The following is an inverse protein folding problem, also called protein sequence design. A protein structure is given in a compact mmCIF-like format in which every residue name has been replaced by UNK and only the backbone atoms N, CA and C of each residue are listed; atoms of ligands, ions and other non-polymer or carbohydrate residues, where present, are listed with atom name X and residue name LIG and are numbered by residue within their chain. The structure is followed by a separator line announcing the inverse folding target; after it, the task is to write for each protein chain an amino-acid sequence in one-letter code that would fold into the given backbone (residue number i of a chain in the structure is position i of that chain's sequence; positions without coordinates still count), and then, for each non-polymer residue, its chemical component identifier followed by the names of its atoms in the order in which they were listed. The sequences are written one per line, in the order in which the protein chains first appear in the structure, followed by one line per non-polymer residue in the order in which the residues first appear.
data_IF_671215092274
#
_entry.id   IF_671215092274
#
_cell.length_a   1.000
_cell.length_b   1.000
_cell.length_c   1.000
_cell.angle_alpha   90.00
_cell.angle_beta   90.00
_cell.angle_gamma   90.00
#
_symmetry.space_group_name_H-M   'P 1'
#
loop_
_entity.id
_entity.type
_entity.pdbx_description
1 polymer ?
#
# COMPACT_ATOMS: atom_id res chain seq x y z
N UNK A 1 -11.00 16.92 5.80
CA UNK A 1 -10.88 15.16 5.38
C UNK A 1 -9.62 15.53 5.32
N UNK A 2 -9.35 14.38 6.03
CA UNK A 2 -7.91 13.26 6.80
C UNK A 2 -7.68 13.14 5.10
N UNK A 3 -6.44 13.24 5.03
CA UNK A 3 -5.75 11.75 4.01
C UNK A 3 -4.62 11.48 4.56
N UNK A 4 -5.50 10.21 4.86
CA UNK A 4 -4.63 8.61 5.21
C UNK A 4 -3.86 8.59 4.07
N UNK A 5 -2.51 8.03 4.24
CA UNK A 5 -1.46 7.97 3.18
C UNK A 5 -2.42 6.15 3.24
N UNK A 6 -3.20 6.67 2.07
CA UNK A 6 -3.47 4.50 1.66
C UNK A 6 -1.68 4.05 1.31
N UNK A 7 -1.40 3.10 2.08
CA UNK A 7 -0.64 2.52 1.57
C UNK A 7 -0.96 1.47 0.29
N UNK A 8 -1.27 2.10 -0.53
CA UNK A 8 -1.71 1.04 -1.98
C UNK A 8 -0.12 0.55 -2.41
N UNK A 9 0.45 -0.63 -2.21
CA UNK A 9 1.69 -1.30 -2.78
C UNK A 9 1.54 -1.21 -4.54
N UNK A 10 2.20 -0.45 -5.19
CA UNK A 10 1.84 0.27 -6.43
C UNK A 10 0.81 -0.31 -7.54
N UNK A 11 0.22 0.51 -7.85
CA UNK A 11 -0.41 -0.20 -9.39
C UNK A 11 0.60 -0.09 -10.28
N UNK A 12 1.40 -1.08 -10.36
CA UNK A 12 2.85 -1.59 -11.44
C UNK A 12 2.41 -2.89 -12.44
N UNK A 13 1.32 -3.56 -11.65
CA UNK A 13 0.55 -4.42 -12.36
C UNK A 13 -0.90 -4.55 -12.01
N UNK A 14 -1.71 -4.90 -12.89
CA UNK A 14 -3.11 -5.62 -13.03
C UNK A 14 -3.93 -4.34 -12.23
N UNK A 15 -4.21 -3.61 -13.74
CA UNK A 15 -5.76 -3.34 -14.09
C UNK A 15 -6.93 -4.42 -13.98
N UNK A 16 -7.41 -4.43 -12.84
CA UNK A 16 -8.58 -5.47 -12.65
C UNK A 16 -7.98 -6.71 -12.56
N UNK A 17 -7.84 -7.40 -10.98
CA UNK A 17 -7.47 -9.09 -11.28
C UNK A 17 -7.97 -9.08 -8.89
N UNK A 18 -8.83 -10.56 -9.75
CA UNK A 18 -8.78 -11.37 -8.19
C UNK A 18 -8.12 -12.65 -9.18
N UNK A 19 -6.45 -12.84 -8.71
CA UNK A 19 -6.62 -14.15 -9.61
C UNK A 19 -6.40 -15.14 -9.24
N UNK A 20 -6.42 -15.47 -7.64
CA UNK A 20 -6.84 -16.99 -7.50
C UNK A 20 -8.00 -16.43 -6.31
N UNK A 21 -9.23 -17.44 -6.57
CA UNK A 21 -10.77 -17.40 -5.63
C UNK A 21 -10.56 -18.39 -4.56
N UNK A 22 -9.63 -19.35 -4.94
CA UNK A 22 -9.52 -20.49 -3.41
C UNK A 22 -8.97 -19.99 -2.29
N UNK A 23 -8.05 -18.52 -2.64
CA UNK A 23 -7.36 -17.77 -1.90
C UNK A 23 -8.33 -16.62 -1.03
N UNK A 24 -9.24 -16.34 -1.79
CA UNK A 24 -9.40 -15.01 -1.38
C UNK A 24 -10.52 -14.79 -0.22
N UNK A 25 -10.17 -13.67 0.35
CA UNK A 25 -11.06 -13.28 1.93
C UNK A 25 -11.36 -12.34 1.84
N UNK A 26 -12.11 -11.61 0.52
CA UNK A 26 -12.30 -9.80 0.52
C UNK A 26 -13.82 -10.34 1.06
N UNK A 27 -15.08 -9.47 1.80
CA UNK A 27 -15.88 -9.72 2.26
C UNK A 27 -17.08 -8.95 1.54
N UNK A 28 -16.64 -8.00 0.54
CA UNK A 28 -17.16 -6.98 -0.40
C UNK A 28 -16.36 -6.41 -1.85
N UNK A 29 -16.37 -7.54 -2.28
CA UNK A 29 -15.42 -7.83 -4.07
C UNK A 29 -15.69 -6.15 -4.14
N UNK A 30 -14.48 -5.75 -4.81
CA UNK A 30 -14.85 -4.43 -5.76
C UNK A 30 -13.46 -3.95 -6.90
N UNK A 31 -14.12 -4.37 -7.97
CA UNK A 31 -15.07 -4.70 -8.76
C UNK A 31 -15.92 -6.04 -7.98
N UNK A 32 -17.29 -6.45 -7.81
CA UNK A 32 -17.82 -7.16 -7.57
C UNK A 32 -18.05 -8.31 -9.13
N UNK A 33 -17.60 -7.92 -9.98
CA UNK A 33 -17.58 -8.47 -11.32
C UNK A 33 -16.37 -8.02 -12.51
N UNK A 34 -15.60 -9.29 -12.49
CA UNK A 34 -14.45 -8.42 -13.69
C UNK A 34 -14.96 -8.51 -15.19
N UNK A 35 -14.16 -7.96 -15.63
CA UNK A 35 -14.25 -7.54 -17.45
C UNK A 35 -14.99 -8.44 -17.67
N UNK A 36 -14.83 -9.70 -17.98
CA UNK A 36 -14.76 -10.84 -18.89
C UNK A 36 -16.92 -11.47 -18.25
N UNK A 37 -17.23 -10.71 -17.34
CA UNK A 37 -18.23 -11.03 -16.50
C UNK A 37 -18.65 -12.32 -15.52
N UNK A 38 -17.10 -12.68 -15.26
CA UNK A 38 -17.13 -13.51 -13.92
C UNK A 38 -17.09 -13.05 -12.40
N UNK A 39 -18.38 -12.89 -11.52
CA UNK A 39 -18.67 -12.77 -10.57
C UNK A 39 -17.49 -13.30 -9.14
N UNK A 40 -17.60 -12.33 -8.55
CA UNK A 40 -16.57 -12.37 -7.01
C UNK A 40 -17.12 -12.78 -6.29
N UNK A 41 -17.21 -13.83 -5.92
CA UNK A 41 -17.84 -14.45 -4.22
C UNK A 41 -17.76 -13.68 -3.64
N UNK A 42 -18.26 -12.92 -2.49
CA UNK A 42 -18.00 -12.02 -1.32
C UNK A 42 -17.85 -13.39 -0.53
N UNK A 43 -16.43 -13.12 0.87
CA UNK A 43 -16.24 -14.36 1.60
C UNK A 43 -16.88 -14.46 2.64
N UNK A 44 -16.90 -15.02 3.34
CA UNK A 44 -17.94 -15.30 4.56
C UNK A 44 -16.88 -16.04 5.55
N UNK A 45 -16.04 -16.27 5.95
CA UNK A 45 -15.03 -17.17 7.08
C UNK A 45 -14.91 -16.24 7.42
N UNK A 46 -14.07 -16.55 8.19
CA UNK A 46 -13.00 -15.57 9.52
C UNK A 46 -12.19 -14.44 8.83
N UNK A 47 -12.19 -13.20 9.75
CA UNK A 47 -11.35 -11.99 9.38
C UNK A 47 -9.87 -12.29 9.28
N UNK A 48 -9.08 -11.70 8.56
CA UNK A 48 -7.89 -11.91 8.54
C UNK A 48 -6.63 -11.68 9.31
N UNK A 49 -7.63 -10.87 10.15
CA UNK A 49 -6.70 -11.20 11.72
C UNK A 49 -6.57 -11.74 12.25
N UNK A 50 -7.33 -12.83 12.74
CA UNK A 50 -7.77 -14.08 12.98
C UNK A 50 -6.24 -15.14 12.67
N UNK A 51 -6.32 -15.32 11.70
CA UNK A 51 -5.29 -15.90 10.50
C UNK A 51 -3.67 -15.32 11.45
N UNK A 52 -3.60 -13.76 11.33
CA UNK A 52 -2.36 -13.29 12.13
C UNK A 52 -2.17 -13.42 13.60
N UNK A 53 -3.31 -13.23 14.16
CA UNK A 53 -3.28 -13.94 15.32
C UNK A 53 -3.04 -15.14 15.59
N UNK A 54 -3.10 -16.03 15.17
CA UNK A 54 -3.40 -17.68 14.56
C UNK A 54 -1.64 -17.75 14.34
N UNK A 55 -0.97 -17.30 14.08
CA UNK A 55 0.52 -17.08 13.41
C UNK A 55 1.44 -16.52 14.42
N UNK A 56 0.73 -15.63 15.58
CA UNK A 56 1.52 -15.54 16.90
C UNK A 56 2.47 -13.90 16.55
N UNK A 57 1.73 -13.26 15.22
CA UNK A 57 2.05 -12.15 15.26
C UNK A 57 1.45 -10.57 15.67
N UNK A 58 1.16 -10.64 16.77
CA UNK A 58 0.66 -9.55 17.34
C UNK A 58 1.07 -8.23 17.13
N UNK A 59 2.95 -8.56 16.79
CA UNK A 59 3.55 -7.12 16.49
C UNK A 59 3.10 -6.71 14.93
N UNK A 60 2.90 -7.63 14.13
CA UNK A 60 2.67 -7.34 12.82
C UNK A 60 1.05 -6.39 12.72
N UNK A 61 0.07 -7.07 13.44
CA UNK A 61 -1.42 -6.70 13.68
C UNK A 61 -1.71 -5.37 14.42
N UNK A 62 -0.64 -4.92 15.22
CA UNK A 62 -0.53 -3.59 15.57
C UNK A 62 -0.12 -2.71 15.07
N UNK A 63 1.04 -3.00 14.39
CA UNK A 63 1.82 -2.48 12.60
C UNK A 63 0.68 -1.75 12.08
N UNK A 64 -0.14 -2.97 11.47
CA UNK A 64 -1.37 -2.72 10.13
C UNK A 64 -2.24 -1.99 10.87
N UNK A 65 -2.81 -2.15 12.29
CA UNK A 65 -3.47 -0.90 12.85
C UNK A 65 -3.55 0.23 12.98
N UNK A 66 -1.71 0.06 12.75
CA UNK A 66 -1.26 1.98 13.28
C UNK A 66 -1.07 2.32 11.79
N UNK A 67 -0.41 2.03 11.25
CA UNK A 67 -0.26 2.73 9.52
C UNK A 67 -1.16 2.61 8.68
N UNK A 68 -1.88 1.21 8.26
CA UNK A 68 -2.05 0.21 7.59
C UNK A 68 -3.79 0.67 7.47
N UNK A 69 -4.76 1.51 7.56
CA UNK A 69 -5.94 1.95 8.13
C UNK A 69 -6.73 2.19 6.96
N UNK A 70 -7.15 1.65 7.13
CA UNK A 70 -9.24 1.93 6.63
C UNK A 70 -9.87 3.22 6.82
N UNK A 71 -10.21 4.13 5.82
CA UNK A 71 -10.74 5.55 6.22
C UNK A 71 -12.54 5.19 6.30
N UNK A 72 -12.90 4.98 7.73
CA UNK A 72 -14.22 4.53 7.72
C UNK A 72 -15.01 3.75 7.83
N UNK A 73 -14.24 2.63 7.99
CA UNK A 73 -14.71 1.09 7.39
C UNK A 73 -13.43 0.60 8.83
N UNK A 74 -13.78 -0.87 8.69
CA UNK A 74 -12.84 -1.91 9.59
C UNK A 74 -11.43 -1.76 8.84
N UNK A 75 -10.24 -1.94 9.36
CA UNK A 75 -9.14 -2.79 9.04
C UNK A 75 -8.85 -3.74 8.33
N UNK A 76 -9.65 -4.74 8.94
CA UNK A 76 -9.87 -5.85 8.23
C UNK A 76 -10.30 -6.02 6.80
N UNK A 77 -11.10 -5.51 6.99
CA UNK A 77 -11.65 -5.59 5.29
C UNK A 77 -11.19 -5.11 4.14
N UNK A 78 -10.24 -4.14 4.36
CA UNK A 78 -8.96 -3.29 3.56
C UNK A 78 -7.99 -4.56 3.28
N UNK A 79 -7.19 -4.77 4.28
CA UNK A 79 -6.32 -6.09 4.62
C UNK A 79 -6.92 -7.10 3.50
N UNK A 80 -8.14 -7.78 3.95
CA UNK A 80 -8.62 -8.81 3.20
C UNK A 80 -8.44 -8.72 1.65
N UNK A 81 -9.38 -7.32 1.30
CA UNK A 81 -9.39 -6.84 0.52
C UNK A 81 -8.28 -6.45 -0.92
N UNK A 82 -6.95 -6.19 -0.37
CA UNK A 82 -5.56 -5.58 -0.49
C UNK A 82 -5.05 -7.42 -1.00
N UNK A 83 -5.20 -8.27 -0.07
CA UNK A 83 -4.38 -9.20 -0.73
C UNK A 83 -5.62 -10.34 -1.61
N UNK A 84 -6.45 -9.97 -1.58
CA UNK A 84 -7.71 -10.94 -1.94
C UNK A 84 -7.46 -10.24 -3.91
N UNK A 85 -7.33 -8.92 -3.89
CA UNK A 85 -7.27 -8.33 -5.59
C UNK A 85 -5.71 -8.63 -5.83
N UNK A 86 -4.75 -8.21 -5.06
CA UNK A 86 -3.40 -7.97 -5.56
C UNK A 86 -2.61 -8.99 -4.65
N UNK A 87 -2.67 -9.03 -3.44
CA UNK A 87 -1.78 -10.92 -3.10
C UNK A 87 -1.88 -11.74 -4.05
N UNK A 88 -2.98 -12.11 -4.24
CA UNK A 88 -3.28 -13.91 -4.62
C UNK A 88 -2.77 -13.26 -6.42
N UNK A 89 -2.50 -12.51 -7.08
CA UNK A 89 -1.80 -12.20 -8.22
C UNK A 89 -0.34 -11.66 -8.53
N UNK A 90 0.46 -11.81 -7.15
CA UNK A 90 1.57 -12.59 -7.13
C UNK A 90 2.29 -14.05 -7.06
N UNK A 91 2.89 -14.43 -8.47
CA UNK A 91 2.64 -15.75 -8.34
C UNK A 91 3.80 -16.35 -7.25
N UNK A 92 4.73 -15.37 -6.49
CA UNK A 92 5.69 -15.99 -5.72
C UNK A 92 5.55 -16.44 -4.50
N UNK A 93 3.68 -15.94 -4.02
CA UNK A 93 2.95 -16.09 -2.94
C UNK A 93 2.00 -17.80 -3.17
N UNK A 94 2.35 -17.90 -3.97
CA UNK A 94 1.44 -19.00 -4.39
C UNK A 94 2.03 -20.59 -3.62
N UNK A 95 0.59 -21.29 -3.23
CA UNK A 95 0.97 -22.17 -1.73
C UNK A 95 1.75 -23.04 -2.89
N UNK A 96 2.10 -23.29 -4.07
CA UNK A 96 3.21 -24.56 -3.88
C UNK A 96 4.27 -24.44 -4.48
N UNK A 97 4.71 -22.88 -4.44
CA UNK A 97 6.16 -21.98 -4.22
C UNK A 97 6.41 -22.42 -2.29
N UNK A 98 5.71 -22.60 -1.33
CA UNK A 98 6.00 -23.12 -0.01
C UNK A 98 6.13 -24.51 0.51
N UNK A 99 5.73 -25.11 -0.55
CA UNK A 99 5.81 -26.96 -0.93
C UNK A 99 5.58 -27.48 0.36
N UNK A 100 5.90 -28.43 0.81
CA UNK A 100 5.45 -29.22 2.03
C UNK A 100 5.70 -28.77 3.35
N UNK A 101 6.32 -27.59 3.16
CA UNK A 101 6.58 -26.57 4.73
C UNK A 101 4.99 -25.83 4.73
N UNK A 102 4.41 -25.44 3.75
CA UNK A 102 2.57 -24.62 4.03
C UNK A 102 1.91 -25.03 5.05
N UNK A 103 1.87 -23.83 5.68
CA UNK A 103 1.09 -23.42 6.82
C UNK A 103 -0.05 -22.54 6.50
N UNK A 104 -1.19 -23.44 6.41
CA UNK A 104 -2.69 -22.53 6.03
C UNK A 104 -2.36 -20.99 6.72
N UNK A 105 -2.69 -20.03 5.09
CA UNK A 105 -2.27 -19.26 5.61
C UNK A 105 -1.20 -18.27 5.73
N UNK A 106 0.00 -18.91 5.62
CA UNK A 106 1.23 -18.28 5.40
C UNK A 106 1.65 -17.30 4.36
N UNK A 107 0.74 -17.46 3.52
CA UNK A 107 1.40 -16.66 1.77
C UNK A 107 0.02 -15.32 2.26
N UNK A 108 -0.89 -15.30 3.20
CA UNK A 108 -1.33 -13.81 3.69
C UNK A 108 -0.50 -13.33 4.49
N UNK A 109 0.05 -14.04 5.62
CA UNK A 109 1.21 -13.47 6.73
C UNK A 109 2.62 -12.92 5.77
N UNK A 110 2.60 -13.72 4.70
CA UNK A 110 3.83 -13.45 4.38
C UNK A 110 3.71 -11.51 2.87
N UNK A 111 2.28 -12.47 2.51
CA UNK A 111 2.15 -10.78 2.39
C UNK A 111 1.74 -9.12 2.94
N UNK A 112 1.51 -9.68 4.17
CA UNK A 112 1.44 -7.95 5.10
C UNK A 112 2.60 -8.17 5.00
N UNK A 113 3.72 -8.89 5.84
CA UNK A 113 5.36 -8.80 5.85
C UNK A 113 5.91 -7.80 4.60
N UNK A 114 5.23 -8.57 3.70
CA UNK A 114 5.85 -7.99 2.21
C UNK A 114 6.02 -6.64 2.21
N UNK A 115 4.30 -6.29 2.08
CA UNK A 115 3.61 -4.86 2.03
C UNK A 115 4.56 -3.85 3.35
N UNK A 116 4.62 -4.30 4.41
CA UNK A 116 5.49 -3.25 5.08
C UNK A 116 6.99 -3.35 5.38
N UNK A 117 6.96 -4.35 5.01
CA UNK A 117 8.76 -4.17 4.42
C UNK A 117 9.01 -2.90 3.31
N UNK A 118 8.22 -3.62 2.10
CA UNK A 118 8.41 -2.29 1.24
C UNK A 118 8.15 -0.60 1.48
N UNK A 119 7.11 -0.70 2.80
CA UNK A 119 7.06 0.50 3.02
C UNK A 119 7.83 1.08 3.94
N UNK A 120 8.58 0.31 4.59
CA UNK A 120 9.77 1.10 5.20
C UNK A 120 10.47 1.55 4.47
N UNK A 121 10.97 0.51 3.17
CA UNK A 121 11.96 1.46 2.16
C UNK A 121 11.61 2.24 1.71
N UNK A 122 10.72 3.40 1.70
CA UNK A 122 9.90 4.13 0.68
C UNK A 122 9.32 5.28 2.20
N UNK A 123 10.04 6.00 3.09
CA UNK A 123 9.18 7.24 4.10
C UNK A 123 9.65 8.16 2.98
N UNK A 124 8.17 8.39 2.69
CA UNK A 124 7.57 9.41 1.44
C UNK A 124 7.95 10.58 2.54
N UNK A 125 7.48 10.81 3.81
CA UNK A 125 7.34 11.89 4.73
C UNK A 125 8.64 12.52 4.66
N UNK A 126 9.78 11.42 5.35
CA UNK A 126 11.27 12.06 5.23
C UNK A 126 11.71 12.11 4.47
N UNK A 127 11.72 11.62 3.25
CA UNK A 127 12.08 12.19 1.58
C UNK A 127 11.51 13.28 1.14
N UNK A 128 10.30 13.66 1.77
CA UNK A 128 9.66 15.33 1.34
C UNK A 128 10.65 15.93 2.08
N UNK A 129 10.68 15.94 3.61
CA UNK A 129 10.79 16.82 4.53
C UNK A 129 12.27 17.40 3.89
N UNK A 130 13.30 16.42 4.23
CA UNK A 130 14.55 16.34 3.70
C UNK A 130 14.42 17.43 2.51
N UNK A 131 13.89 17.74 1.54
CA UNK A 131 13.68 18.62 0.60
C UNK A 131 13.21 20.36 1.01
N UNK A 132 12.37 20.12 2.19
CA UNK A 132 11.90 21.54 2.63
C UNK A 132 10.34 21.21 2.56
N UNK A 133 9.72 20.25 1.78
CA UNK A 133 8.51 19.83 1.33
C UNK A 133 7.87 19.21 2.60
N UNK A 134 6.92 19.82 3.46
CA UNK A 134 6.34 19.73 4.72
C UNK A 134 4.65 19.54 4.51
N UNK A 135 4.01 18.63 5.14
CA UNK A 135 2.94 19.48 5.60
C UNK A 135 2.46 20.83 5.86
N UNK A 136 1.19 21.64 5.08
CA UNK A 136 0.97 23.17 5.01
C UNK A 136 -0.25 23.32 4.80
N UNK A 137 -0.90 23.90 5.62
CA UNK A 137 -2.35 24.37 5.42
C UNK A 137 -2.01 26.31 4.70
N UNK A 138 -0.95 26.58 4.55
CA UNK A 138 -0.50 27.92 4.01
C UNK A 138 0.20 27.78 3.03
N UNK A 139 0.85 26.78 2.44
CA UNK A 139 1.75 26.61 1.69
C UNK A 139 1.84 25.52 0.74
N UNK A 140 1.33 25.65 -1.09
CA UNK A 140 1.43 24.49 -1.42
C UNK A 140 2.88 24.68 -2.42
N UNK A 141 2.97 23.57 -3.37
CA UNK A 141 3.78 23.14 -3.80
C UNK A 141 4.15 23.02 -5.88
N UNK A 142 5.03 23.44 -6.37
CA UNK A 142 4.86 22.46 -7.62
C UNK A 142 4.90 21.28 -7.66
N UNK A 143 4.58 20.76 -8.34
CA UNK A 143 3.96 19.16 -8.85
C UNK A 143 6.28 18.76 -8.62
N UNK A 144 6.30 19.62 -9.66
CA UNK A 144 7.61 19.21 -10.29
C UNK A 144 8.84 19.36 -8.90
N UNK A 145 8.76 19.81 -7.98
CA UNK A 145 9.12 20.10 -7.03
C UNK A 145 9.24 18.74 -6.16
N UNK A 146 7.99 18.33 -6.31
CA UNK A 146 7.63 16.84 -5.05
C UNK A 146 8.42 15.88 -6.31
N UNK A 147 8.07 15.62 -7.28
CA UNK A 147 8.64 14.77 -7.96
C UNK A 147 10.10 14.91 -8.06
N UNK A 148 10.72 15.71 -7.94
CA UNK A 148 12.34 16.02 -8.14
C UNK A 148 12.74 15.36 -6.35
N UNK A 149 12.12 16.01 -5.59
CA UNK A 149 12.46 15.22 -3.97
C UNK A 149 12.61 13.88 -3.97
N UNK A 150 11.47 13.43 -4.43
CA UNK A 150 11.17 11.59 -4.72
C UNK A 150 12.43 10.85 -5.45
N UNK A 151 12.26 12.21 -6.55
CA UNK A 151 13.14 11.23 -7.33
C UNK A 151 14.34 10.72 -7.25
N UNK A 152 15.09 12.13 -6.25
CA UNK A 152 16.76 12.54 -5.80
C UNK A 152 16.92 11.10 -4.79
N UNK A 153 15.87 11.00 -4.20
CA UNK A 153 16.11 9.85 -3.12
C UNK A 153 15.49 8.33 -3.20
N UNK A 154 14.77 8.02 -4.19
CA UNK A 154 14.71 6.76 -4.56
C UNK A 154 15.61 6.23 -6.25
N UNK A 155 15.94 7.06 -6.83
CA UNK A 155 16.49 7.23 -8.26
C UNK A 155 15.62 7.13 -9.15
N UNK A 156 14.05 7.27 -9.09
CA UNK A 156 13.26 6.99 -9.97
C UNK A 156 11.59 7.87 -10.10
N UNK A 157 10.76 8.38 -10.48
CA UNK A 157 9.91 8.90 -10.65
C UNK A 157 9.04 8.00 -10.36
N UNK A 158 8.47 8.30 -8.72
CA UNK A 158 7.17 7.83 -8.15
C UNK A 158 5.82 8.39 -9.36
N UNK A 159 4.89 7.77 -9.41
CA UNK A 159 3.30 8.52 -9.47
C UNK A 159 3.23 9.08 -8.25
N UNK A 160 2.13 10.28 -8.70
CA UNK A 160 1.47 11.62 -7.64
C UNK A 160 0.34 11.13 -7.79
N UNK A 161 -0.95 10.84 -6.95
CA UNK A 161 -2.17 11.21 -7.05
C UNK A 161 -2.86 12.27 -6.64
N UNK A 162 -3.48 12.97 -6.88
CA UNK A 162 -4.24 14.06 -6.55
C UNK A 162 -5.39 13.92 -6.40
N UNK A 163 -6.36 14.31 -5.59
CA UNK A 163 -7.56 14.38 -5.45
C UNK A 163 -8.32 16.26 -6.00
N UNK A 164 -9.15 16.27 -6.77
CA UNK A 164 -9.60 17.62 -7.01
C UNK A 164 -8.56 18.16 -8.04
N UNK A 165 -7.06 17.66 -8.53
CA UNK A 165 -6.08 17.93 -9.09
C UNK A 165 -5.14 18.96 -8.38
N UNK A 166 -5.53 18.90 -7.39
CA UNK A 166 -4.34 19.78 -6.34
C UNK A 166 -4.06 19.32 -5.23
N UNK A 167 -4.90 18.35 -4.18
CA UNK A 167 -4.58 17.93 -2.93
C UNK A 167 -3.94 16.22 -3.30
N UNK A 168 -2.87 16.32 -3.10
CA UNK A 168 -1.92 14.96 -3.16
C UNK A 168 -2.46 14.32 -1.85
N UNK A 169 -2.71 13.09 -2.63
CA UNK A 169 -3.37 12.10 -1.57
C UNK A 169 -2.91 10.84 -1.86
N UNK A 170 -2.09 10.29 -2.62
CA UNK A 170 -1.30 9.09 -3.34
C UNK A 170 0.14 9.40 -3.62
N UNK A 171 1.10 8.22 -3.46
CA UNK A 171 2.41 7.95 -3.80
C UNK A 171 2.27 6.52 -4.51
N UNK A 172 2.46 6.61 -5.44
CA UNK A 172 3.13 4.91 -5.86
C UNK A 172 4.45 4.40 -6.62
N UNK A 173 5.31 4.06 -5.97
CA UNK A 173 7.00 3.38 -6.21
C UNK A 173 6.37 2.08 -7.23
N UNK A 174 7.35 2.20 -7.99
CA UNK A 174 7.13 1.17 -9.18
C UNK A 174 8.51 0.39 -8.84
N UNK A 175 8.65 -0.29 -9.06
CA UNK A 175 9.88 -1.64 -8.88
C UNK A 175 9.91 -2.82 -9.93
N UNK A 176 10.82 -3.27 -10.21
CA UNK A 176 11.26 -4.81 -10.91
C UNK A 176 11.51 -5.81 -8.95
N UNK A 177 10.88 -7.00 -9.51
CA UNK A 177 11.43 -7.87 -7.93
C UNK A 177 12.73 -8.63 -8.48
N UNK A 178 13.81 -8.98 -7.79
CA UNK A 178 14.85 -9.65 -8.17
C UNK A 178 14.59 -11.30 -7.04
N UNK A 179 13.98 -11.76 -8.08
CA UNK A 179 13.61 -13.01 -6.91
C UNK A 179 12.44 -13.18 -6.48
N UNK A 180 12.13 -13.50 -5.02
CA UNK A 180 10.67 -13.60 -4.35
C UNK A 180 10.72 -12.37 -4.01
N UNK A 181 9.26 -11.75 -4.09
CA UNK A 181 8.64 -10.38 -3.98
C UNK A 181 9.23 -10.39 -1.89
N UNK A 182 8.62 -11.06 -1.54
CA UNK A 182 8.69 -11.49 -0.06
C UNK A 182 9.96 -10.93 1.01
N UNK A 183 11.50 -11.18 -0.25
CA UNK A 183 12.87 -10.73 0.40
C UNK A 183 13.03 -9.06 0.13
N UNK A 184 11.90 -8.21 -0.70
CA UNK A 184 12.24 -7.15 -0.46
C UNK A 184 13.53 -6.70 -1.83
N UNK A 185 14.25 -7.41 -2.27
CA UNK A 185 15.13 -6.82 -3.28
C UNK A 185 14.08 -6.34 -4.95
N UNK A 186 13.46 -4.97 -4.62
CA UNK A 186 13.52 -4.03 -5.78
C UNK A 186 14.56 -3.51 -5.97
N UNK A 187 14.20 -3.19 -7.49
CA UNK A 187 14.49 -2.28 -8.22
C UNK A 187 13.74 -1.23 -8.74
N UNK A 188 14.12 -0.07 -8.59
CA UNK A 188 13.16 1.11 -8.61
C UNK A 188 13.02 1.32 -9.82
N UNK A 189 12.38 1.67 -10.89
CA UNK A 189 11.56 2.22 -12.30
C UNK A 189 10.73 3.15 -12.06
N UNK A 190 10.77 4.27 -12.99
CA UNK A 190 10.07 4.86 -13.75
C UNK A 190 8.71 4.89 -13.70
N UNK A 191 7.83 5.31 -12.59
CA UNK A 191 6.49 5.12 -13.51
C UNK A 191 5.63 5.19 -14.71
N UNK A 192 4.71 4.66 -14.95
CA UNK A 192 4.35 4.25 -16.09
C UNK A 192 3.88 6.06 -16.45
N UNK A 193 2.35 6.13 -17.86
CA UNK A 193 2.31 7.62 -18.48
C UNK A 193 0.70 7.14 -17.71
N UNK A 194 0.11 8.14 -17.75
CA UNK A 194 0.36 9.06 -16.90
C UNK A 194 1.18 9.06 -15.38
N UNK A 195 1.93 10.01 -15.72
CA UNK A 195 3.08 10.23 -14.03
C UNK A 195 2.49 10.29 -13.01
N UNK A 196 1.14 11.08 -13.66
CA UNK A 196 0.68 12.06 -12.25
C UNK A 196 -1.04 12.31 -12.69
N UNK A 197 -1.89 12.32 -11.61
CA UNK A 197 -3.61 13.22 -12.02
C UNK A 197 -3.40 14.58 -10.96
N UNK A 198 -1.86 14.97 -10.52
CA UNK A 198 -1.95 16.80 -10.16
C UNK A 198 -1.97 17.70 -11.59
N UNK A 199 -2.31 18.59 -11.00
CA UNK A 199 -2.42 19.66 -12.62
C UNK A 199 -1.15 20.15 -12.40
N UNK A 200 -0.34 20.41 -13.64
CA UNK A 200 0.80 20.59 -13.74
C UNK A 200 0.91 22.21 -13.27
N UNK A 201 0.09 22.72 -13.65
CA UNK A 201 -0.26 24.68 -13.46
C UNK A 201 -0.83 25.30 -12.02
N UNK A 202 -0.49 24.13 -11.03
CA UNK A 202 -1.34 24.90 -10.13
C UNK A 202 -0.82 24.38 -8.66
N UNK A 203 -0.20 25.48 -7.57
CA UNK A 203 -0.16 24.66 -6.39
C UNK A 203 -0.73 23.66 -6.10
N UNK A 204 0.52 22.37 -5.36
CA UNK A 204 -0.49 20.91 -5.05
C UNK A 204 -0.10 21.40 -3.40
N UNK A 205 -1.48 21.04 -3.18
CA UNK A 205 -1.71 21.27 -1.81
C UNK A 205 -1.22 19.70 -0.80
N UNK A 206 -0.21 19.65 0.42
CA UNK A 206 0.10 18.72 1.08
C UNK A 206 -0.38 19.92 2.54
N UNK A 207 -1.65 18.89 2.85
CA UNK A 207 -1.92 19.74 4.13
C UNK A 207 -1.41 18.65 5.07
N UNK A 208 -1.19 19.57 6.46
CA UNK A 208 -1.28 19.12 7.63
C UNK A 208 -2.45 18.07 8.20
N UNK A 209 -1.88 16.83 8.31
CA UNK A 209 -3.01 15.59 9.50
C UNK A 209 -4.15 16.68 10.39
N UNK A 210 -4.98 16.17 10.36
CA UNK A 210 -6.01 16.39 11.72
C UNK A 210 -5.48 15.67 12.73
N UNK A 211 -5.46 16.63 14.29
CA UNK A 211 -5.70 15.65 15.06
C UNK A 211 -5.87 14.46 15.29
N UNK A 212 -7.10 14.34 14.70
CA UNK A 212 -7.87 12.97 14.67
C UNK A 212 -7.37 11.68 14.28
N UNK A 213 -6.31 12.38 13.10
CA UNK A 213 -5.44 11.22 12.51
C UNK A 213 -4.50 10.76 12.57
N UNK A 214 -3.99 11.49 13.53
CA UNK A 214 -2.56 11.01 13.84
C UNK A 214 -2.42 10.00 15.31
N UNK A 215 -2.09 8.87 14.79
CA UNK A 215 -1.46 7.99 16.35
C UNK A 215 -0.27 8.54 17.07
N UNK A 216 -0.29 8.52 18.24
CA UNK A 216 0.81 8.14 18.85
C UNK A 216 1.46 6.93 18.92
N UNK A 217 2.81 6.84 18.51
CA UNK A 217 3.75 5.83 17.88
C UNK A 217 4.48 5.86 19.01
N UNK A 218 4.94 4.53 20.04
CA UNK A 218 5.75 4.40 20.74
C UNK A 218 7.29 4.18 20.40
N UNK A 219 8.37 4.73 20.85
CA UNK A 219 9.62 4.55 20.55
C UNK A 219 9.67 2.88 20.77
N UNK A 220 9.11 2.13 20.65
CA UNK A 220 9.20 0.48 20.92
C UNK A 220 8.21 0.10 20.40
N UNK A 221 7.35 0.77 19.14
CA UNK A 221 6.30 -0.03 18.30
C UNK A 221 7.00 -0.18 17.02
N UNK A 222 8.58 0.20 16.49
CA UNK A 222 8.60 -0.11 15.25
C UNK A 222 10.10 -0.89 15.41
N UNK A 223 9.95 -2.25 15.07
CA UNK A 223 10.77 -2.87 15.36
C UNK A 223 12.21 -2.75 14.01
N UNK A 224 11.63 -2.29 13.01
CA UNK A 224 12.75 -2.23 11.69
C UNK A 224 13.91 -0.45 12.00
N UNK A 225 13.38 0.34 12.71
CA UNK A 225 13.81 1.31 13.25
C UNK A 225 15.38 1.23 14.35
#
# INVERSE_FOLDING_TARGET
MGSGQTIAMGKGFADQSYCDFSRQYDPAPSPSTLQNGTVIPPYKGPEVDTFIKAFGRSDLLDYMNTYWINLGAPNVDFWAHEFSKHGTCISTFDVTCYGTRYQVHADVIDFFDTVIRAFHQYPTFNMLAAAGIRPSNKTGYAIEQIQSALMAQTGALPFLGCTNGTILTEVYYYHHVRGTAQYGHYKNINTTSPATTCLSNAAIWYYERTPGSERKVGFNDDPYV
#
